data_IF_199172359041
#
_entry.id   IF_199172359041
#
_cell.length_a   1.000
_cell.length_b   1.000
_cell.length_c   1.000
_cell.angle_alpha   90.00
_cell.angle_beta   90.00
_cell.angle_gamma   90.00
#
_symmetry.space_group_name_H-M   'P 1'
#
loop_
_entity.id
_entity.type
_entity.pdbx_description
1 polymer ?
#
# COMPACT_ATOMS: atom_id res chain seq x y z
N UNK A 1 -7.36 -23.00 -23.72
CA UNK A 1 -5.25 -22.74 -23.55
C UNK A 1 -5.30 -22.85 -22.46
N UNK A 2 -4.30 -23.67 -22.27
CA UNK A 2 -4.35 -24.06 -20.51
C UNK A 2 -3.25 -22.53 -20.11
N UNK A 3 -3.74 -21.99 -19.56
CA UNK A 3 -3.27 -20.57 -18.82
C UNK A 3 -2.12 -21.19 -17.84
N UNK A 4 -0.87 -21.11 -18.34
CA UNK A 4 0.27 -21.29 -17.64
C UNK A 4 0.39 -21.15 -16.33
N UNK A 5 0.40 -21.93 -15.52
CA UNK A 5 0.39 -21.31 -13.64
C UNK A 5 1.45 -20.68 -13.27
N UNK A 6 1.51 -19.34 -13.75
CA UNK A 6 2.49 -18.38 -13.57
C UNK A 6 1.81 -18.09 -12.03
N UNK A 7 2.14 -18.29 -10.92
CA UNK A 7 1.74 -17.27 -9.63
C UNK A 7 1.92 -15.98 -9.66
N UNK A 8 1.00 -15.18 -9.05
CA UNK A 8 1.05 -13.71 -8.79
C UNK A 8 2.14 -12.97 -8.86
N UNK A 9 2.46 -12.00 -9.76
CA UNK A 9 3.39 -11.19 -8.90
C UNK A 9 3.53 -9.97 -8.11
N UNK A 10 2.18 -10.03 -7.58
CA UNK A 10 2.53 -8.99 -6.62
C UNK A 10 0.78 -9.25 -5.20
N UNK A 11 1.21 -9.08 -4.41
CA UNK A 11 -0.17 -9.06 -3.75
C UNK A 11 -0.05 -8.03 -2.92
N UNK A 12 -1.51 -7.23 -2.64
CA UNK A 12 -2.12 -6.24 -1.75
C UNK A 12 -2.80 -6.73 -0.38
N UNK A 13 -3.27 -6.17 0.43
CA UNK A 13 -3.90 -6.11 1.28
C UNK A 13 -4.09 -4.51 1.27
N UNK A 14 -5.60 -4.06 1.20
CA UNK A 14 -6.05 -3.10 1.31
C UNK A 14 -7.22 -2.68 2.27
N UNK A 15 -7.30 -1.95 2.97
CA UNK A 15 -7.99 -1.12 4.56
C UNK A 15 -8.10 0.56 4.05
N UNK A 16 -9.65 0.85 4.48
CA UNK A 16 -10.06 1.75 4.79
C UNK A 16 -9.31 2.19 5.96
N UNK A 17 -9.14 3.75 6.78
CA UNK A 17 -8.98 4.25 7.48
C UNK A 17 -9.63 5.80 7.95
N UNK A 18 -9.82 6.18 9.33
CA UNK A 18 -9.94 7.28 9.54
C UNK A 18 -8.85 7.74 10.01
N UNK A 19 -7.73 7.39 10.62
CA UNK A 19 -6.52 7.61 11.11
C UNK A 19 -5.61 6.66 10.64
N UNK A 20 -3.98 6.77 10.25
CA UNK A 20 -3.26 6.15 10.75
C UNK A 20 -1.75 6.55 11.13
N UNK A 21 -1.38 5.72 11.62
CA UNK A 21 0.08 6.27 11.66
C UNK A 21 0.96 5.12 12.05
N UNK A 22 2.45 5.63 11.08
CA UNK A 22 3.20 4.33 11.05
C UNK A 22 4.42 5.20 11.27
N UNK A 23 5.57 4.81 11.99
CA UNK A 23 7.02 4.50 12.01
C UNK A 23 7.48 4.73 11.03
N UNK A 24 8.55 5.44 10.75
CA UNK A 24 9.20 5.58 9.82
C UNK A 24 10.95 5.47 9.93
N UNK A 25 11.45 6.24 11.12
CA UNK A 25 12.84 5.82 12.02
C UNK A 25 12.86 5.37 12.95
N UNK A 26 13.90 4.11 13.12
CA UNK A 26 14.05 3.77 14.81
C UNK A 26 14.55 4.51 15.52
N UNK A 27 14.27 4.40 17.44
CA UNK A 27 14.78 5.12 17.85
C UNK A 27 16.27 5.19 17.98
N UNK A 28 17.12 5.87 18.16
CA UNK A 28 18.60 5.35 18.51
C UNK A 28 18.84 6.41 19.73
N UNK A 29 20.19 6.31 20.29
CA UNK A 29 20.54 7.25 21.58
C UNK A 29 20.75 8.81 21.39
N UNK A 30 20.76 9.18 20.17
CA UNK A 30 20.61 10.51 20.18
C UNK A 30 18.95 11.38 19.41
N UNK A 31 17.99 10.63 19.15
CA UNK A 31 16.93 10.63 18.40
C UNK A 31 15.59 9.72 18.40
N UNK A 32 14.61 10.47 19.14
CA UNK A 32 13.08 9.50 19.01
C UNK A 32 13.08 9.20 18.22
N UNK A 33 11.99 7.87 17.76
CA UNK A 33 11.26 7.52 16.88
C UNK A 33 9.96 8.39 16.22
N UNK A 34 10.78 8.40 14.41
CA UNK A 34 10.12 9.07 13.28
C UNK A 34 8.67 8.59 13.29
N UNK A 35 7.69 9.40 12.94
CA UNK A 35 6.23 8.53 12.34
C UNK A 35 5.97 9.75 11.58
N UNK A 36 5.18 9.12 10.48
CA UNK A 36 4.50 9.65 9.77
C UNK A 36 2.86 9.56 9.77
N UNK A 37 2.15 10.12 9.28
CA UNK A 37 0.41 10.31 9.80
C UNK A 37 -0.38 10.91 8.47
N UNK A 38 -1.52 9.85 8.80
CA UNK A 38 -2.47 10.02 7.33
C UNK A 38 -4.21 9.95 7.80
N UNK A 39 -4.76 11.17 7.50
CA UNK A 39 -5.70 11.06 8.34
C UNK A 39 -6.85 10.18 7.19
N UNK A 40 -8.20 10.61 6.87
CA UNK A 40 -8.86 9.47 6.00
C UNK A 40 -8.72 8.96 4.89
N UNK A 41 -8.27 7.81 4.61
CA UNK A 41 -7.92 7.36 3.36
C UNK A 41 -7.67 5.84 3.10
N UNK A 42 -6.62 5.08 2.63
CA UNK A 42 -6.76 4.20 2.14
C UNK A 42 -5.09 3.59 3.05
N UNK A 43 -5.18 2.61 3.24
CA UNK A 43 -4.10 1.45 3.45
C UNK A 43 -3.36 0.54 2.44
N UNK A 44 -2.25 0.53 1.85
CA UNK A 44 -2.09 0.03 1.15
C UNK A 44 -0.85 -1.28 1.59
N UNK A 45 -1.33 -2.33 2.25
CA UNK A 45 0.12 -3.47 2.26
C UNK A 45 0.00 -3.99 0.89
N UNK A 46 2.14 -4.15 0.77
CA UNK A 46 2.57 -4.75 -0.48
C UNK A 46 3.46 -5.49 -0.03
N UNK A 47 3.26 -6.31 -1.11
CA UNK A 47 4.52 -7.47 -1.36
C UNK A 47 4.73 -8.28 -3.07
N UNK A 48 5.77 -7.77 -3.46
CA UNK A 48 5.74 -7.95 -4.62
C UNK A 48 6.92 -9.46 -4.64
N UNK A 49 6.37 -10.56 -5.51
CA UNK A 49 7.04 -12.05 -5.81
C UNK A 49 8.16 -11.84 -6.91
N UNK A 50 9.06 -13.08 -7.29
CA UNK A 50 10.03 -13.38 -8.17
C UNK A 50 8.96 -13.07 -9.49
N UNK A 51 9.98 -12.49 -10.54
CA UNK A 51 9.28 -12.18 -11.67
C UNK A 51 8.95 -10.92 -12.05
N UNK A 52 8.42 -10.43 -10.77
CA UNK A 52 7.59 -8.81 -11.17
C UNK A 52 8.73 -7.78 -11.68
N UNK A 53 8.33 -7.03 -12.56
CA UNK A 53 9.31 -5.65 -13.14
C UNK A 53 8.68 -4.49 -13.08
N UNK A 54 8.77 -3.51 -13.62
CA UNK A 54 8.29 -2.26 -13.57
C UNK A 54 6.62 -2.43 -14.54
N UNK A 55 6.99 -3.26 -15.29
CA UNK A 55 5.62 -3.24 -15.90
C UNK A 55 4.29 -3.53 -15.50
N UNK A 56 4.06 -4.18 -14.44
CA UNK A 56 3.61 -4.31 -13.81
C UNK A 56 2.30 -2.79 -12.68
N UNK A 57 3.30 -2.34 -12.38
CA UNK A 57 3.30 -1.25 -11.69
C UNK A 57 2.13 -0.28 -12.66
N UNK A 58 2.18 0.19 -13.27
CA UNK A 58 1.06 1.00 -13.78
C UNK A 58 -0.53 0.20 -13.80
N UNK A 59 -0.56 -0.98 -14.00
CA UNK A 59 -1.67 -1.35 -13.77
C UNK A 59 -2.17 -1.85 -12.24
N UNK A 60 -0.92 -1.71 -11.55
CA UNK A 60 -1.52 -1.86 -10.25
C UNK A 60 -1.80 -0.58 -9.24
N UNK A 61 -0.77 0.80 -9.94
CA UNK A 61 -1.54 1.78 -9.25
C UNK A 61 -3.44 2.27 -9.58
N UNK A 62 -3.10 2.27 -10.93
CA UNK A 62 -4.67 2.08 -11.73
C UNK A 62 -5.56 1.55 -11.22
N UNK A 63 -5.33 -0.01 -10.48
CA UNK A 63 -6.60 -0.56 -10.19
C UNK A 63 -7.04 -0.54 -9.00
N UNK A 64 -5.79 -0.29 -8.04
CA UNK A 64 -5.77 -0.03 -6.59
C UNK A 64 -6.81 1.48 -5.80
N UNK A 65 -5.79 2.56 -7.00
CA UNK A 65 -6.25 3.97 -6.68
C UNK A 65 -8.33 4.16 -6.89
N UNK A 66 -8.54 3.45 -7.67
CA UNK A 66 -9.96 3.27 -8.28
C UNK A 66 -10.54 2.49 -7.98
N UNK A 67 -10.13 1.36 -6.91
CA UNK A 67 -11.20 0.54 -6.38
C UNK A 67 -11.89 1.00 -5.32
N UNK A 68 -13.34 1.24 -5.04
CA UNK A 68 -14.13 2.27 -4.22
C UNK A 68 -14.20 1.50 -3.14
N UNK A 69 -13.41 1.28 -2.32
CA UNK A 69 -13.38 1.00 -1.20
C UNK A 69 -13.75 2.06 0.59
N UNK A 70 -13.49 3.24 0.30
CA UNK A 70 -13.68 4.36 1.15
C UNK A 70 -15.03 4.71 1.01
N UNK A 71 -15.47 4.49 2.34
CA UNK A 71 -16.65 4.97 2.79
C UNK A 71 -17.29 6.47 2.73
N UNK A 72 -18.13 6.95 2.34
CA UNK A 72 -18.09 8.74 2.39
C UNK A 72 -19.69 8.91 3.02
N UNK A 73 -19.99 10.16 4.14
CA UNK A 73 -20.33 10.30 5.10
C UNK A 73 -22.14 9.88 4.80
N UNK A 74 -22.45 9.66 3.29
CA UNK A 74 -23.38 9.78 2.46
C UNK A 74 -23.61 7.86 2.37
N UNK A 75 -22.88 7.23 3.19
CA UNK A 75 -22.42 5.70 3.17
C UNK A 75 -22.64 4.70 1.81
N UNK A 76 -22.37 5.56 0.59
CA UNK A 76 -21.67 5.08 -0.58
C UNK A 76 -20.60 5.02 -0.44
N UNK A 77 -19.99 3.88 -1.16
CA UNK A 77 -18.30 3.60 -1.55
C UNK A 77 -18.28 4.30 -2.53
N UNK A 78 -16.73 5.19 -2.44
CA UNK A 78 -15.78 5.62 -3.49
C UNK A 78 -14.24 5.27 -3.53
N UNK A 79 -13.42 5.97 -4.54
CA UNK A 79 -12.26 5.18 -4.80
C UNK A 79 -11.33 6.53 -3.98
N UNK A 80 -9.93 6.11 -4.06
CA UNK A 80 -9.20 7.13 -2.81
C UNK A 80 -9.26 8.49 -3.83
N UNK A 81 -9.23 7.99 -5.05
CA UNK A 81 -9.57 9.58 -5.89
C UNK A 81 -10.61 10.44 -5.57
N UNK A 82 -11.63 9.80 -5.49
CA UNK A 82 -12.94 10.41 -5.36
C UNK A 82 -13.29 11.34 -3.64
N UNK A 83 -12.52 10.20 -3.06
CA UNK A 83 -12.73 10.34 -1.90
C UNK A 83 -11.96 11.84 -0.89
N UNK A 84 -11.26 12.46 -2.46
CA UNK A 84 -9.97 12.92 -1.65
C UNK A 84 -9.25 11.95 -0.34
N UNK A 85 -9.11 11.01 -0.46
CA UNK A 85 -8.49 10.27 0.63
C UNK A 85 -6.75 10.40 0.79
N UNK A 86 -6.40 10.59 1.75
CA UNK A 86 -4.20 10.70 1.91
C UNK A 86 -4.45 8.80 1.52
N UNK A 87 -3.13 8.36 1.09
CA UNK A 87 -2.57 7.50 1.14
C UNK A 87 -1.55 6.91 2.20
N UNK A 88 -1.54 5.44 2.48
CA UNK A 88 -0.56 4.98 3.09
C UNK A 88 0.02 3.99 3.14
N UNK A 89 1.12 3.29 2.51
CA UNK A 89 2.02 2.76 1.63
C UNK A 89 2.86 1.70 2.52
N UNK A 90 2.85 0.59 3.22
CA UNK A 90 3.34 -0.52 3.81
C UNK A 90 3.87 -1.47 3.27
N UNK A 91 4.76 -1.14 2.57
CA UNK A 91 5.72 -2.43 2.81
C UNK A 91 6.26 -3.93 3.92
N UNK A 92 5.02 -4.69 2.77
CA UNK A 92 4.60 -5.91 3.83
C UNK A 92 4.85 -7.43 2.88
N UNK A 93 6.07 -7.62 3.03
CA UNK A 93 6.59 -8.73 1.97
C UNK A 93 6.13 -10.22 2.75
N UNK A 94 5.78 -10.12 4.08
CA UNK A 94 4.83 -11.34 4.81
C UNK A 94 3.89 -11.58 4.29
N UNK A 95 3.01 -10.80 3.38
CA UNK A 95 1.66 -11.87 2.56
C UNK A 95 2.09 -12.60 1.66
N UNK A 96 3.55 -12.83 1.08
CA UNK A 96 4.01 -13.70 0.51
C UNK A 96 4.03 -15.38 1.22
N UNK A 97 3.83 -15.15 2.71
CA UNK A 97 4.06 -16.36 3.36
C UNK A 97 2.97 -17.44 2.96
N UNK A 98 3.38 -18.59 2.96
CA UNK A 98 2.47 -19.84 2.82
C UNK A 98 2.79 -20.76 4.12
N UNK A 99 1.53 -21.36 4.34
CA UNK A 99 2.21 -21.69 5.54
C UNK A 99 2.81 -23.70 5.53
N UNK A 100 3.57 -23.94 6.55
CA UNK A 100 4.74 -25.16 6.66
C UNK A 100 4.80 -25.48 7.62
N UNK A 101 3.89 -26.76 8.17
CA UNK A 101 3.46 -27.14 9.19
C UNK A 101 3.33 -25.97 10.19
N UNK A 102 4.30 -25.80 11.45
CA UNK A 102 4.24 -24.22 12.26
C UNK A 102 4.71 -22.99 11.72
N UNK A 103 5.36 -23.20 10.59
CA UNK A 103 6.38 -22.09 10.43
C UNK A 103 5.84 -21.59 8.79
N UNK A 104 6.27 -20.18 8.52
CA UNK A 104 6.03 -19.36 7.28
C UNK A 104 7.14 -19.84 6.53
N UNK A 105 6.39 -19.94 5.25
CA UNK A 105 7.79 -19.84 3.61
C UNK A 105 7.31 -19.05 3.15
N UNK A 106 8.71 -18.14 2.78
CA UNK A 106 8.65 -17.28 1.81
C UNK A 106 9.40 -17.27 0.19
N UNK A 107 9.31 -18.27 -0.55
CA UNK A 107 9.97 -18.90 -1.14
C UNK A 107 9.98 -18.43 -2.84
N UNK A 108 8.93 -17.47 -2.64
CA UNK A 108 8.26 -17.27 -3.69
C UNK A 108 8.53 -15.44 -3.66
N UNK A 109 9.34 -14.71 -2.75
CA UNK A 109 9.00 -13.35 -2.79
C UNK A 109 10.19 -12.97 -3.59
N UNK A 110 10.29 -11.94 -3.98
CA UNK A 110 11.42 -10.95 -4.66
C UNK A 110 12.29 -11.32 -3.70
N UNK A 111 13.69 -10.51 -4.59
CA UNK A 111 14.93 -10.60 -3.88
C UNK A 111 14.69 -9.03 -2.94
N UNK A 112 15.46 -8.72 -2.33
CA UNK A 112 15.20 -7.26 -1.15
C UNK A 112 15.72 -6.21 -1.78
N UNK A 113 16.74 -6.62 -2.80
CA UNK A 113 17.24 -5.60 -3.74
C UNK A 113 16.11 -4.75 -5.13
N UNK A 114 15.77 -5.82 -5.62
CA UNK A 114 14.43 -5.65 -6.53
C UNK A 114 13.11 -5.18 -6.10
N UNK A 115 12.94 -5.85 -4.94
CA UNK A 115 11.70 -5.49 -4.09
C UNK A 115 11.52 -3.98 -3.65
N UNK A 116 12.76 -3.47 -3.25
CA UNK A 116 13.45 -2.18 -2.78
C UNK A 116 12.79 -0.89 -4.11
N UNK A 117 14.03 -1.47 -5.05
CA UNK A 117 13.33 -0.30 -6.34
C UNK A 117 11.65 -0.38 -6.81
N UNK A 118 11.29 -2.11 -7.05
CA UNK A 118 9.72 -1.66 -7.11
C UNK A 118 8.79 -1.17 -5.86
N UNK A 119 9.21 -1.13 -4.95
CA UNK A 119 8.72 -0.79 -3.72
C UNK A 119 8.87 1.05 -4.37
N UNK A 120 9.77 1.78 -4.14
CA UNK A 120 9.90 3.11 -5.19
C UNK A 120 9.21 3.63 -5.89
N UNK A 121 9.20 2.76 -7.18
CA UNK A 121 8.66 2.98 -8.43
C UNK A 121 7.16 3.32 -7.91
N UNK A 122 6.39 2.08 -7.56
CA UNK A 122 5.45 1.80 -6.58
C UNK A 122 4.82 3.52 -6.22
N UNK A 123 5.82 3.66 -4.77
CA UNK A 123 5.59 5.04 -4.23
C UNK A 123 5.41 6.21 -5.13
N UNK A 124 6.40 6.07 -5.89
CA UNK A 124 6.42 7.26 -7.06
C UNK A 124 4.83 7.75 -7.80
N UNK A 125 4.39 6.55 -8.65
CA UNK A 125 3.48 6.10 -9.69
C UNK A 125 2.27 6.56 -8.47
N UNK A 126 2.03 6.50 -7.57
CA UNK A 126 0.86 6.50 -6.37
C UNK A 126 1.00 8.03 -5.98
N UNK A 127 2.38 8.51 -5.70
CA UNK A 127 2.05 9.89 -5.69
C UNK A 127 1.98 10.76 -6.57
N UNK A 128 2.04 10.55 -8.03
CA UNK A 128 1.81 10.92 -9.33
C UNK A 128 0.71 11.06 -9.71
N UNK A 129 0.00 10.09 -9.66
CA UNK A 129 -1.42 9.70 -9.90
C UNK A 129 -2.73 10.70 -8.84
N UNK A 130 -1.66 10.76 -7.71
CA UNK A 130 -2.75 11.43 -6.06
C UNK A 130 -2.64 13.14 -6.64
N UNK A 131 -1.91 13.22 -7.13
CA UNK A 131 -1.25 14.35 -7.27
C UNK A 131 -2.07 15.24 -8.21
N UNK A 132 -2.21 14.50 -9.92
CA UNK A 132 -2.63 14.62 -10.90
C UNK A 132 -4.31 14.79 -10.67
N UNK A 133 -4.93 13.73 -9.92
CA UNK A 133 -5.91 13.51 -9.79
C UNK A 133 -6.83 14.66 -8.77
N UNK A 134 -6.09 15.59 -7.50
CA UNK A 134 -6.07 16.66 -6.95
C UNK A 134 -6.12 18.17 -7.58
N UNK A 135 -5.04 18.40 -8.69
CA UNK A 135 -5.71 18.99 -9.39
C UNK A 135 -6.15 19.56 -10.55
N UNK A 136 -6.84 18.34 -11.12
CA UNK A 136 -8.13 18.18 -11.67
C UNK A 136 -9.06 18.81 -10.34
N UNK A 137 -9.62 18.34 -9.76
CA UNK A 137 -10.75 18.05 -8.52
C UNK A 137 -10.83 19.59 -7.64
N UNK A 138 -9.49 20.73 -8.05
CA UNK A 138 -9.64 21.71 -7.88
C UNK A 138 -9.57 21.51 -6.10
N UNK A 139 -9.34 20.89 -5.23
CA UNK A 139 -10.02 20.63 -4.06
C UNK A 139 -8.40 20.96 -3.25
N UNK A 140 -8.69 21.87 -2.43
CA UNK A 140 -7.50 22.45 -1.43
C UNK A 140 -6.70 21.39 -0.14
N UNK A 141 -7.47 20.18 -0.14
CA UNK A 141 -7.02 19.12 0.90
C UNK A 141 -6.30 18.69 0.59
N UNK A 142 -5.08 18.64 1.86
CA UNK A 142 -4.25 18.61 1.62
C UNK A 142 -3.80 16.93 1.50
N UNK A 143 -3.87 16.32 0.29
CA UNK A 143 -4.18 14.74 -0.05
C UNK A 143 -2.87 14.02 0.41
N UNK A 144 -2.13 13.45 1.33
CA UNK A 144 -0.77 12.74 0.96
C UNK A 144 -0.71 11.65 1.05
N UNK A 145 0.29 11.10 0.15
CA UNK A 145 1.04 9.66 -0.28
C UNK A 145 2.00 10.17 1.29
N UNK A 146 2.10 9.03 2.38
CA UNK A 146 2.82 8.54 3.11
C UNK A 146 3.47 7.37 3.16
N UNK A 147 4.77 7.14 3.74
CA UNK A 147 5.23 5.53 3.46
C UNK A 147 5.78 5.26 4.42
N UNK A 148 5.55 3.75 4.29
CA UNK A 148 6.76 2.74 5.25
C UNK A 148 8.43 3.19 4.84
N UNK A 149 9.27 2.94 5.90
CA UNK A 149 10.61 2.72 5.19
C UNK A 149 10.83 1.12 4.90
N UNK A 150 11.20 0.89 3.63
CA UNK A 150 11.66 -0.66 3.40
C UNK A 150 12.77 -1.07 4.51
N UNK A 151 12.30 -2.17 4.63
CA UNK A 151 13.24 -3.27 5.52
C UNK A 151 13.06 -2.57 7.04
N UNK A 152 12.45 -1.63 7.44
CA UNK A 152 12.48 -1.32 8.82
C UNK A 152 10.91 -2.38 9.50
N UNK A 153 11.10 -2.04 10.59
CA UNK A 153 9.86 -2.75 11.11
C UNK A 153 8.52 -1.64 10.65
N UNK A 154 7.32 -1.98 10.43
CA UNK A 154 6.36 -1.42 10.47
C UNK A 154 5.63 -1.14 11.24
N UNK A 155 6.22 -0.58 12.42
CA UNK A 155 5.38 0.24 13.96
C UNK A 155 3.80 0.88 13.50
N UNK A 156 3.36 0.08 13.56
CA UNK A 156 1.57 0.89 13.00
C UNK A 156 0.80 1.11 13.62
N UNK A 157 -0.24 1.94 14.03
CA UNK A 157 -1.61 2.13 14.59
C UNK A 157 -2.64 3.01 13.38
N UNK A 158 -3.71 1.93 13.75
CA UNK A 158 -4.88 2.07 12.66
C UNK A 158 -6.12 1.98 13.09
N UNK A 159 -6.89 3.27 13.32
CA UNK A 159 -7.85 3.90 13.66
C UNK A 159 -9.04 3.82 12.17
N UNK A 160 -10.00 2.67 12.60
CA UNK A 160 -11.03 2.44 11.33
C UNK A 160 -12.49 2.48 12.03
N UNK A 161 -13.26 2.81 11.14
CA UNK A 161 -14.93 2.52 11.20
C UNK A 161 -15.13 1.45 10.84
N UNK A 162 -14.44 0.40 10.25
CA UNK A 162 -14.58 -0.63 9.96
C UNK A 162 -13.38 -0.78 8.99
N UNK A 163 -12.21 -1.76 8.43
CA UNK A 163 -11.55 -1.77 8.34
C UNK A 163 -11.45 -2.15 6.42
N UNK A 164 -12.67 -2.88 6.65
CA UNK A 164 -12.83 -3.26 4.61
C UNK A 164 -11.92 -3.88 3.60
N UNK A 165 -11.41 -4.68 4.35
CA UNK A 165 -10.07 -5.79 4.37
C UNK A 165 -10.51 -6.12 3.09
N UNK A 166 -10.04 -6.12 1.60
CA UNK A 166 -9.65 -6.73 0.45
C UNK A 166 -8.19 -7.13 -0.10
N UNK A 167 -7.97 -8.49 -0.34
CA UNK A 167 -6.62 -8.62 -1.16
C UNK A 167 -7.09 -8.40 -2.77
N UNK A 168 -5.96 -7.92 -3.11
CA UNK A 168 -5.72 -8.22 -4.98
C UNK A 168 -4.54 -8.57 -4.83
N UNK A 169 -4.42 -9.75 -6.15
CA UNK A 169 -3.36 -10.35 -6.71
C UNK A 169 -3.15 -9.65 -7.83
N UNK A 170 -1.91 -9.95 -8.63
CA UNK A 170 -0.90 -9.31 -9.67
C UNK A 170 -0.64 -9.54 -10.43
#
# INVERSE_FOLDING_TARGET
MAENSRGPLARTVLQQCLHARLQVQEANEHSEAQFVQIDRGMVIYICFFKGATEDILPKMVSTLLNLRLCEMPCGKRASVLELPGSLLIVPQATLGGRAKGKAMQYHNNISKEDGLQLYHSFVSLCEKELKAAADVTGKEVEVTVKHGTYGNRQVLMLDTNGPYTHMVEF
#
